data_IF_053779721915
#
_entry.id   IF_053779721915
#
_cell.length_a   1.000
_cell.length_b   1.000
_cell.length_c   1.000
_cell.angle_alpha   90.00
_cell.angle_beta   90.00
_cell.angle_gamma   90.00
#
_symmetry.space_group_name_H-M   'P 1'
#
loop_
_entity.id
_entity.type
_entity.pdbx_description
1 polymer ?
#
# COMPACT_ATOMS: atom_id res chain seq x y z
N UNK A 1 4.73 2.75 -2.51
CA UNK A 1 3.77 2.55 -1.49
C UNK A 1 3.36 4.26 -1.10
N UNK A 2 2.31 4.20 -0.69
CA UNK A 2 1.68 5.74 -0.40
C UNK A 2 1.05 5.46 0.81
N UNK A 3 1.02 4.09 1.68
CA UNK A 3 0.48 3.48 3.12
C UNK A 3 1.43 4.29 3.92
N UNK A 4 1.21 4.22 4.59
CA UNK A 4 1.88 4.64 6.02
C UNK A 4 2.66 6.08 6.12
N UNK A 5 2.47 7.00 5.58
CA UNK A 5 2.74 8.43 5.13
C UNK A 5 2.07 9.12 5.95
N UNK A 6 2.79 9.89 6.63
CA UNK A 6 2.24 11.44 6.90
C UNK A 6 1.02 12.02 6.31
N UNK A 7 -0.11 12.68 6.29
CA UNK A 7 -1.24 13.53 5.54
C UNK A 7 -0.76 13.81 4.65
N UNK A 8 0.24 14.63 4.80
CA UNK A 8 0.70 15.79 4.14
C UNK A 8 1.47 15.54 3.00
N UNK A 9 2.42 14.29 3.32
CA UNK A 9 2.97 13.83 2.65
C UNK A 9 2.69 12.91 1.09
N UNK A 10 0.68 12.37 1.21
CA UNK A 10 0.19 11.96 -0.07
C UNK A 10 0.40 12.65 -1.30
N UNK A 11 0.29 13.54 -1.52
CA UNK A 11 0.22 14.33 -2.74
C UNK A 11 1.47 13.97 -3.38
N UNK A 12 2.99 13.77 -2.80
CA UNK A 12 4.03 13.33 -2.98
C UNK A 12 3.70 12.04 -3.42
N UNK A 13 2.85 11.16 -2.71
CA UNK A 13 3.42 9.49 -2.91
C UNK A 13 2.65 9.14 -4.22
N UNK A 14 1.59 9.75 -4.46
CA UNK A 14 0.91 9.66 -5.50
C UNK A 14 1.52 10.53 -6.78
N UNK A 15 1.92 11.39 -6.62
CA UNK A 15 2.73 11.76 -7.86
C UNK A 15 4.22 11.06 -8.14
N UNK A 16 4.30 10.22 -6.87
CA UNK A 16 5.95 9.17 -6.74
C UNK A 16 5.31 7.71 -7.66
N UNK A 17 3.80 7.27 -7.46
CA UNK A 17 3.53 6.43 -7.80
C UNK A 17 3.11 6.05 -9.17
N UNK A 18 2.72 7.34 -9.85
CA UNK A 18 2.45 7.60 -11.06
C UNK A 18 3.70 7.50 -11.91
N UNK A 19 4.73 8.07 -11.44
CA UNK A 19 6.24 7.72 -11.86
C UNK A 19 6.90 6.50 -12.16
N UNK A 20 6.54 5.80 -11.23
CA UNK A 20 6.88 4.22 -11.59
C UNK A 20 6.03 3.54 -12.17
N UNK A 21 5.06 3.61 -12.42
CA UNK A 21 4.50 3.47 -13.74
C UNK A 21 4.80 3.79 -14.85
N UNK A 22 5.05 4.71 -15.13
CA UNK A 22 6.08 5.29 -16.36
C UNK A 22 7.63 5.03 -16.34
N UNK A 23 7.83 4.36 -14.99
CA UNK A 23 9.62 4.41 -14.90
C UNK A 23 10.10 3.30 -16.29
N UNK A 24 9.58 2.31 -16.55
CA UNK A 24 10.22 1.49 -17.69
C UNK A 24 10.36 2.58 -19.16
N UNK A 25 9.18 3.77 -19.32
CA UNK A 25 9.11 4.35 -20.38
C UNK A 25 10.30 5.41 -20.38
N UNK A 26 10.38 5.63 -19.24
CA UNK A 26 11.11 6.81 -18.72
C UNK A 26 12.49 6.55 -19.25
N UNK A 27 13.31 5.30 -18.85
CA UNK A 27 14.61 4.19 -18.37
C UNK A 27 14.52 3.84 -19.68
N UNK A 28 14.34 3.10 -20.44
CA UNK A 28 14.09 2.63 -21.76
C UNK A 28 14.31 0.66 -21.16
N UNK A 29 13.93 0.52 -20.56
CA UNK A 29 14.48 -0.97 -19.35
C UNK A 29 13.42 -1.05 -18.31
N UNK A 30 12.72 -2.07 -18.11
CA UNK A 30 11.98 -2.68 -16.90
C UNK A 30 12.65 -2.91 -15.75
N UNK A 31 11.88 -2.15 -15.08
CA UNK A 31 13.38 -1.61 -13.62
C UNK A 31 12.01 -2.70 -12.30
N UNK A 32 11.59 -3.85 -12.89
CA UNK A 32 10.50 -4.58 -12.09
C UNK A 32 9.75 -3.75 -11.36
N UNK A 33 8.77 -2.84 -11.71
CA UNK A 33 7.85 -2.02 -10.94
C UNK A 33 6.38 -2.87 -11.29
N UNK A 34 6.15 -3.93 -9.97
CA UNK A 34 4.79 -4.44 -10.07
C UNK A 34 4.02 -3.92 -8.75
N UNK A 35 2.90 -3.03 -9.44
CA UNK A 35 1.52 -2.96 -8.26
C UNK A 35 0.80 -4.32 -7.87
N UNK A 36 1.50 -5.09 -6.80
CA UNK A 36 1.03 -6.22 -6.50
C UNK A 36 -0.06 -5.74 -5.21
N UNK A 37 0.00 -4.47 -4.69
CA UNK A 37 -0.33 -4.34 -3.17
C UNK A 37 0.17 -4.32 -2.17
N UNK A 38 -0.07 -3.41 -1.31
CA UNK A 38 0.30 -3.36 0.09
C UNK A 38 -0.90 -3.41 1.11
N UNK A 39 -0.12 -4.24 2.11
CA UNK A 39 -1.45 -4.90 3.14
C UNK A 39 -0.56 -4.59 4.24
N UNK A 40 -0.82 -4.22 5.47
CA UNK A 40 -1.09 -3.98 6.55
C UNK A 40 -1.52 -4.57 7.97
N UNK A 41 -1.19 -5.40 8.97
CA UNK A 41 -1.55 -6.31 9.63
C UNK A 41 -1.73 -5.69 10.37
N UNK A 42 -3.07 -6.27 11.91
CA UNK A 42 -3.76 -5.34 12.52
C UNK A 42 -4.09 -6.41 13.76
N UNK A 43 -3.62 -6.47 15.01
CA UNK A 43 -3.49 -7.53 15.93
C UNK A 43 -4.29 -7.09 17.11
N UNK A 44 -4.36 -5.94 17.00
CA UNK A 44 -4.78 -5.23 18.51
C UNK A 44 -6.17 -4.34 18.24
N UNK A 45 -6.88 -3.76 18.75
CA UNK A 45 -8.08 -3.24 18.70
C UNK A 45 -7.50 -1.63 18.72
N UNK A 46 -6.78 -1.22 18.98
CA UNK A 46 -6.07 0.22 19.13
C UNK A 46 -5.29 0.39 17.80
N UNK A 47 -4.41 -0.57 17.54
CA UNK A 47 -4.00 -0.39 15.90
C UNK A 47 -5.20 -0.14 15.33
N UNK A 48 -6.54 -1.30 15.44
CA UNK A 48 -7.35 -1.06 14.73
C UNK A 48 -8.43 0.05 14.15
N UNK A 49 -8.81 0.72 15.28
CA UNK A 49 -8.86 1.88 15.85
C UNK A 49 -7.98 2.95 14.73
N UNK A 50 -7.06 3.27 14.77
CA UNK A 50 -5.70 4.03 14.59
C UNK A 50 -6.10 3.97 12.90
N UNK A 51 -5.94 2.46 13.04
CA UNK A 51 -6.03 2.60 10.86
C UNK A 51 -6.78 2.73 9.97
N UNK A 52 -8.17 2.94 11.29
CA UNK A 52 -9.67 3.48 10.48
C UNK A 52 -9.74 4.99 10.48
N UNK A 53 -9.10 5.11 11.70
CA UNK A 53 -8.80 6.88 11.56
C UNK A 53 -7.93 7.38 10.42
N UNK A 54 -6.57 7.06 10.29
CA UNK A 54 -6.03 6.99 9.17
C UNK A 54 -6.76 6.74 7.65
N UNK A 55 -7.04 5.93 7.32
CA UNK A 55 -8.07 5.24 6.24
C UNK A 55 -9.03 6.75 5.82
N UNK A 56 -9.61 6.83 7.42
CA UNK A 56 -11.06 7.92 6.92
C UNK A 56 -10.12 9.41 6.73
N UNK A 57 -8.91 9.95 7.38
CA UNK A 57 -8.41 10.90 7.07
C UNK A 57 -7.60 11.29 6.22
N UNK A 58 -7.37 10.24 5.21
CA UNK A 58 -6.43 9.91 4.08
C UNK A 58 -7.63 9.78 2.54
N UNK A 59 -9.06 9.90 2.97
CA UNK A 59 -9.59 9.89 1.44
C UNK A 59 -9.77 10.75 0.95
N UNK A 60 -9.66 12.46 1.48
CA UNK A 60 -9.55 12.98 0.86
C UNK A 60 -8.61 13.41 0.43
N UNK A 61 -7.35 12.91 0.50
CA UNK A 61 -6.04 13.24 -0.13
C UNK A 61 -5.63 12.32 -1.53
N UNK A 62 -7.43 11.41 -1.66
CA UNK A 62 -7.17 10.36 -2.58
C UNK A 62 -6.46 9.12 -2.65
N UNK A 63 -6.48 8.61 -1.28
CA UNK A 63 -6.09 7.28 -0.85
C UNK A 63 -7.17 6.96 -0.27
N UNK A 64 -7.39 5.60 -1.16
CA UNK A 64 -8.68 4.72 -0.72
C UNK A 64 -7.70 3.60 -0.07
N UNK A 65 -8.13 3.04 1.43
CA UNK A 65 -7.63 1.92 1.83
C UNK A 65 -9.30 1.11 2.27
N UNK A 66 -8.87 -0.09 1.51
CA UNK A 66 -9.57 -1.70 2.00
C UNK A 66 -9.40 -2.06 3.05
N UNK A 67 -10.41 -1.91 3.98
CA UNK A 67 -10.26 -2.86 5.22
C UNK A 67 -10.97 -4.04 5.09
N UNK A 68 -9.86 -5.10 5.35
CA UNK A 68 -10.30 -6.33 5.36
C UNK A 68 -10.46 -6.98 6.47
N UNK A 69 -11.44 -7.99 6.66
CA UNK A 69 -11.98 -8.70 7.96
C UNK A 69 -10.88 -10.14 8.27
N UNK A 70 -10.47 -10.53 9.24
CA UNK A 70 -9.87 -11.74 9.56
C UNK A 70 -9.74 -13.17 8.41
N UNK A 71 -11.37 -13.53 8.08
CA UNK A 71 -11.74 -13.94 6.97
C UNK A 71 -11.28 -13.71 5.45
N UNK A 72 -11.26 -12.40 5.06
CA UNK A 72 -11.10 -11.73 3.90
C UNK A 72 -9.32 -11.98 3.73
N UNK A 73 -8.59 -11.26 4.75
CA UNK A 73 -7.64 -11.22 4.86
C UNK A 73 -7.03 -12.78 4.87
N UNK A 74 -7.05 -13.68 5.43
CA UNK A 74 -7.11 -15.20 5.31
C UNK A 74 -7.58 -15.81 3.58
N UNK A 75 -8.37 -15.23 3.12
CA UNK A 75 -9.01 -16.23 1.82
C UNK A 75 -7.84 -15.37 0.43
N UNK A 76 -7.97 -14.24 0.76
CA UNK A 76 -6.61 -13.67 0.12
C UNK A 76 -5.39 -13.53 -0.28
N UNK A 77 -4.70 -13.85 1.23
CA UNK A 77 -3.82 -13.91 1.47
C UNK A 77 -3.52 -15.22 2.35
N UNK A 78 -3.34 -16.47 1.37
CA UNK A 78 -3.13 -17.46 2.49
C UNK A 78 -2.05 -17.80 2.74
N UNK A 79 -1.40 -18.09 4.07
CA UNK A 79 -0.48 -17.95 5.25
C UNK A 79 0.24 -16.88 5.38
N UNK A 80 -0.45 -15.61 5.13
CA UNK A 80 -0.14 -13.94 6.07
C UNK A 80 -1.39 -13.99 7.14
N UNK A 81 -0.28 -14.30 8.68
CA UNK A 81 -1.05 -13.79 9.75
C UNK A 81 -2.28 -14.38 10.37
N UNK A 82 -2.30 -15.39 10.97
CA UNK A 82 -3.29 -16.14 11.36
C UNK A 82 -4.42 -15.48 12.35
N UNK A 83 -3.06 -14.83 13.37
CA UNK A 83 -3.55 -14.16 14.82
C UNK A 83 -3.85 -12.57 14.09
N UNK A 84 -4.28 -12.15 12.97
CA UNK A 84 -4.53 -10.70 12.92
C UNK A 84 -6.08 -10.59 12.49
N UNK A 85 -6.47 -9.19 13.29
CA UNK A 85 -7.96 -9.12 13.34
C UNK A 85 -8.31 -8.49 12.32
N UNK A 86 -7.40 -7.93 11.84
CA UNK A 86 -8.35 -6.80 10.34
C UNK A 86 -6.90 -6.39 9.67
N UNK A 87 -7.17 -6.20 8.48
CA UNK A 87 -5.97 -5.84 7.49
C UNK A 87 -6.16 -4.24 6.55
N UNK A 88 -5.42 -3.09 6.59
CA UNK A 88 -5.69 -2.57 5.37
C UNK A 88 -4.98 -2.55 4.19
N UNK A 89 -5.41 -2.65 3.17
CA UNK A 89 -4.64 -3.22 1.73
C UNK A 89 -5.25 -1.36 1.01
N UNK A 90 -3.96 -1.62 0.01
CA UNK A 90 -3.92 -0.88 -1.03
C UNK A 90 -3.47 -1.26 -2.26
N UNK A 91 -4.50 -1.38 -3.36
CA UNK A 91 -4.23 -2.33 -3.91
C UNK A 91 -3.18 -2.17 -5.40
N UNK A 92 -3.20 -0.10 -4.96
CA UNK A 92 -2.12 0.10 -6.37
C UNK A 92 -0.62 0.56 -6.12
N UNK A 93 -0.29 -0.03 -5.07
CA UNK A 93 0.87 -0.05 -4.38
C UNK A 93 1.76 -1.57 -4.66
N UNK A 94 3.15 -0.92 -4.36
CA UNK A 94 3.95 -1.94 -4.95
C UNK A 94 5.01 -1.64 -4.66
N UNK A 95 6.24 -2.60 -5.58
CA UNK A 95 7.29 -3.09 -5.52
C UNK A 95 8.40 -2.80 -6.86
N UNK A 96 9.30 -2.22 -6.71
CA UNK A 96 10.17 -1.74 -7.67
C UNK A 96 11.42 -2.43 -7.51
N UNK A 97 12.52 -2.92 -8.40
CA UNK A 97 13.84 -3.18 -8.37
C UNK A 97 14.88 -2.49 -7.92
N UNK A 98 14.91 -1.64 -6.74
CA UNK A 98 16.12 -0.74 -6.46
C UNK A 98 17.28 -0.84 -7.36
N UNK A 99 17.66 -2.32 -7.73
CA UNK A 99 19.23 -2.22 -8.35
C UNK A 99 18.95 -1.75 -9.84
N UNK A 100 17.73 -1.52 -10.68
CA UNK A 100 17.28 -1.70 -11.78
C UNK A 100 17.33 -0.11 -11.85
N UNK A 101 16.87 0.69 -10.66
CA UNK A 101 16.24 2.01 -10.95
C UNK A 101 16.99 3.31 -10.71
N UNK A 102 18.56 3.04 -10.29
CA UNK A 102 19.48 4.07 -10.84
C UNK A 102 20.82 3.19 -10.97
N UNK A 103 21.82 4.51 -11.75
CA UNK A 103 22.89 3.53 -12.26
C UNK A 103 23.93 2.73 -11.40
#
# INVERSE_FOLDING_TARGET
RRTGRHLSQLPLAHRSLKLWGEAEKMLGRDVEFRATGHIRLIFDEGSLADMRAYALAARPWGLELEELGPRETRSRFPGLAPNAIAASFSPLDGSGNPRLIAP
#
